data_IF_986295861654
#
_entry.id   IF_986295861654
#
_cell.length_a   1.000
_cell.length_b   1.000
_cell.length_c   1.000
_cell.angle_alpha   90.00
_cell.angle_beta   90.00
_cell.angle_gamma   90.00
#
_symmetry.space_group_name_H-M   'P 1'
#
loop_
_entity.id
_entity.type
_entity.pdbx_description
1 polymer ?
#
# COMPACT_ATOMS: atom_id res chain seq x y z
N UNK A 1 -37.17 -19.76 -7.35
CA UNK A 1 -35.71 -18.66 -7.34
C UNK A 1 -36.02 -17.86 -8.15
N UNK A 2 -36.35 -16.14 -8.64
CA UNK A 2 -37.03 -15.82 -9.65
C UNK A 2 -35.63 -14.94 -9.97
N UNK A 3 -35.50 -14.75 -11.38
CA UNK A 3 -34.15 -14.35 -12.23
C UNK A 3 -33.66 -13.25 -11.11
N UNK A 4 -33.90 -12.13 -10.92
CA UNK A 4 -33.99 -10.80 -10.37
C UNK A 4 -33.40 -11.33 -8.90
N UNK A 5 -33.36 -12.42 -8.21
CA UNK A 5 -32.81 -12.70 -7.11
C UNK A 5 -31.42 -13.49 -8.00
N UNK A 6 -31.50 -14.55 -8.24
CA UNK A 6 -30.66 -15.00 -9.07
C UNK A 6 -29.30 -14.19 -9.50
N UNK A 7 -29.31 -12.93 -9.99
CA UNK A 7 -28.59 -11.81 -10.68
C UNK A 7 -27.98 -11.05 -9.38
N UNK A 8 -29.09 -11.16 -8.26
CA UNK A 8 -28.50 -10.07 -7.04
C UNK A 8 -27.51 -11.06 -6.06
N UNK A 9 -27.67 -12.23 -6.17
CA UNK A 9 -26.92 -13.18 -5.65
C UNK A 9 -25.14 -12.95 -6.50
N UNK A 10 -25.12 -13.21 -7.53
CA UNK A 10 -23.93 -12.99 -8.45
C UNK A 10 -23.66 -11.68 -8.38
N UNK A 11 -23.88 -10.76 -8.35
CA UNK A 11 -23.59 -9.80 -7.95
C UNK A 11 -22.91 -9.17 -6.79
N UNK A 12 -23.70 -9.53 -5.72
CA UNK A 12 -22.89 -10.09 -4.40
C UNK A 12 -21.93 -10.79 -4.00
N UNK A 13 -21.86 -11.70 -4.84
CA UNK A 13 -20.90 -12.57 -4.86
C UNK A 13 -19.74 -11.90 -5.49
N UNK A 14 -19.32 -11.42 -6.69
CA UNK A 14 -18.67 -10.77 -7.41
C UNK A 14 -18.28 -9.41 -6.39
N UNK A 15 -19.07 -9.05 -5.72
CA UNK A 15 -18.63 -7.94 -4.74
C UNK A 15 -17.82 -8.10 -3.32
N UNK A 16 -18.44 -9.38 -2.96
CA UNK A 16 -17.34 -10.23 -2.09
C UNK A 16 -15.60 -10.11 -2.29
N UNK A 17 -15.74 -10.96 -3.68
CA UNK A 17 -14.53 -11.38 -4.22
C UNK A 17 -13.88 -9.88 -4.38
N UNK A 18 -14.21 -8.86 -4.82
CA UNK A 18 -13.30 -7.44 -5.35
C UNK A 18 -12.93 -7.04 -3.44
N UNK A 19 -14.09 -6.96 -2.77
CA UNK A 19 -13.68 -6.67 -1.22
C UNK A 19 -12.47 -7.34 -1.08
N UNK A 20 -12.53 -8.76 -1.15
CA UNK A 20 -11.52 -9.40 -0.39
C UNK A 20 -10.42 -9.14 -0.83
N UNK A 21 -10.10 -8.65 -2.26
CA UNK A 21 -9.16 -8.60 -3.65
C UNK A 21 -8.38 -7.63 -2.53
N UNK A 22 -8.94 -6.33 -2.59
CA UNK A 22 -9.09 -5.17 -1.80
C UNK A 22 -8.32 -5.15 -0.57
N UNK A 23 -8.88 -5.96 0.16
CA UNK A 23 -8.45 -6.28 1.65
C UNK A 23 -6.85 -6.98 1.91
N UNK A 24 -6.82 -7.82 0.98
CA UNK A 24 -5.47 -8.68 0.74
C UNK A 24 -4.42 -7.38 -0.52
N UNK A 25 -4.83 -6.68 -0.84
CA UNK A 25 -3.65 -5.77 -1.36
C UNK A 25 -3.54 -4.41 -0.11
N UNK A 26 -4.50 -4.23 0.60
CA UNK A 26 -4.35 -3.48 1.83
C UNK A 26 -3.41 -4.48 2.72
N UNK A 27 -3.36 -4.99 3.02
CA UNK A 27 -2.57 -5.88 4.00
C UNK A 27 -0.93 -6.10 3.36
N UNK A 28 -1.09 -6.55 2.03
CA UNK A 28 0.48 -6.95 1.18
C UNK A 28 1.27 -5.27 1.26
N UNK A 29 0.27 -4.34 0.56
CA UNK A 29 1.17 -2.96 0.61
C UNK A 29 1.57 -2.40 2.15
N UNK A 30 0.62 -2.72 3.45
CA UNK A 30 1.08 -2.08 4.86
C UNK A 30 1.94 -3.06 5.03
N UNK A 31 2.51 -4.31 4.92
CA UNK A 31 3.58 -5.06 5.05
C UNK A 31 4.65 -4.63 4.40
N UNK A 32 4.14 -4.04 3.60
CA UNK A 32 5.74 -3.70 2.53
C UNK A 32 5.89 -2.39 2.98
N UNK A 33 4.69 -1.44 3.08
CA UNK A 33 5.08 0.06 3.87
C UNK A 33 6.06 -0.15 5.36
N UNK A 34 5.80 -1.45 6.31
CA UNK A 34 6.46 -1.49 7.77
C UNK A 34 7.64 -1.94 6.95
N UNK A 35 8.13 -2.83 6.05
CA UNK A 35 9.68 -3.00 5.50
C UNK A 35 10.56 -2.24 5.17
N UNK A 36 9.39 -0.84 4.48
CA UNK A 36 10.46 0.27 3.70
C UNK A 36 10.64 1.44 4.91
N UNK A 37 10.16 1.36 5.95
CA UNK A 37 10.36 2.13 7.03
C UNK A 37 11.02 1.94 8.09
N UNK A 38 11.61 0.01 8.10
CA UNK A 38 12.02 -0.69 8.74
C UNK A 38 13.77 -0.16 8.30
N UNK A 39 13.83 -0.63 6.50
CA UNK A 39 15.50 -0.41 6.38
C UNK A 39 15.17 0.87 6.16
N UNK A 40 14.61 2.24 6.10
CA UNK A 40 15.12 3.23 6.37
C UNK A 40 15.74 3.41 7.18
N UNK A 41 14.61 3.20 8.60
CA UNK A 41 15.48 3.25 9.93
C UNK A 41 17.13 2.24 10.13
N UNK A 42 17.34 1.09 9.28
CA UNK A 42 18.27 0.80 9.39
C UNK A 42 19.97 1.35 8.80
N UNK A 43 18.92 2.33 7.41
CA UNK A 43 20.09 2.82 6.56
C UNK A 43 20.41 3.90 7.26
N UNK A 44 19.57 4.61 8.35
CA UNK A 44 19.84 5.93 8.43
C UNK A 44 20.66 5.64 9.62
N UNK A 45 20.67 4.93 10.98
CA UNK A 45 21.25 4.19 11.69
C UNK A 45 22.81 4.12 11.09
N UNK A 46 23.34 3.12 9.91
CA UNK A 46 24.29 3.15 9.49
C UNK A 46 24.87 4.38 9.00
N UNK A 47 24.50 5.25 8.72
CA UNK A 47 24.47 6.85 8.16
C UNK A 47 25.32 7.13 8.92
N UNK A 48 24.46 7.18 10.38
CA UNK A 48 24.13 8.04 11.73
C UNK A 48 26.22 7.23 12.22
N UNK A 49 26.34 6.08 12.33
CA UNK A 49 27.59 5.22 12.43
C UNK A 49 29.00 6.11 11.27
N UNK A 50 28.63 5.70 10.01
CA UNK A 50 29.44 6.64 9.39
C UNK A 50 29.90 7.45 9.40
N UNK A 51 28.97 8.69 9.85
CA UNK A 51 28.82 10.08 10.37
C UNK A 51 29.97 10.26 11.56
N UNK A 52 29.91 9.00 12.35
CA UNK A 52 30.95 9.13 13.29
C UNK A 52 32.19 8.79 13.82
N UNK A 53 32.51 7.81 12.56
CA UNK A 53 33.75 7.27 12.75
C UNK A 53 34.68 8.27 12.67
N UNK A 54 35.79 7.98 12.75
CA UNK A 54 37.26 9.70 12.37
C UNK A 54 37.48 9.83 11.20
N UNK A 55 37.49 10.92 10.49
CA UNK A 55 38.06 10.99 9.47
C UNK A 55 39.56 11.05 8.65
N UNK A 56 39.70 9.28 8.17
CA UNK A 56 40.87 9.28 7.57
C UNK A 56 40.86 10.08 6.39
N UNK A 57 42.36 9.31 5.52
CA UNK A 57 42.68 10.24 3.85
C UNK A 57 41.48 9.63 2.89
N UNK A 58 40.69 8.66 3.25
CA UNK A 58 39.41 7.90 2.45
C UNK A 58 38.50 8.94 2.54
N UNK A 59 38.58 10.10 2.71
CA UNK A 59 37.11 10.98 2.60
C UNK A 59 36.22 11.02 1.43
N UNK A 60 36.79 10.34 0.29
CA UNK A 60 36.15 10.52 -0.69
C UNK A 60 35.10 9.44 -1.07
N UNK A 61 35.88 8.57 -0.63
CA UNK A 61 35.00 6.52 -0.49
C UNK A 61 34.21 6.66 0.41
N UNK A 62 34.03 7.63 1.72
CA UNK A 62 33.03 7.74 2.56
C UNK A 62 32.21 8.91 1.96
N UNK A 63 32.37 9.80 1.17
CA UNK A 63 31.75 10.73 0.92
C UNK A 63 30.55 9.68 -0.38
N UNK A 64 31.12 8.85 -0.75
CA UNK A 64 30.36 8.31 -1.94
C UNK A 64 29.11 7.41 -1.53
N UNK A 65 30.18 6.55 0.29
CA UNK A 65 29.15 5.72 0.55
C UNK A 65 28.09 6.51 1.04
N UNK A 66 27.94 7.50 1.76
CA UNK A 66 27.41 8.68 2.32
C UNK A 66 26.07 8.95 1.19
N UNK A 67 26.32 9.26 0.39
CA UNK A 67 25.50 9.69 -1.10
C UNK A 67 24.73 8.80 -1.55
N UNK A 68 25.03 7.33 -1.64
CA UNK A 68 24.62 6.06 -1.95
C UNK A 68 23.67 5.59 -1.03
N UNK A 69 23.94 5.61 0.12
CA UNK A 69 23.18 5.54 1.49
C UNK A 69 21.55 6.49 1.26
N UNK A 70 22.38 7.97 1.40
CA UNK A 70 21.12 9.10 1.31
C UNK A 70 20.04 8.62 -0.01
N UNK A 71 20.78 8.45 -1.33
CA UNK A 71 19.96 8.14 -2.82
C UNK A 71 18.92 6.75 -2.30
N UNK A 72 19.42 5.86 -1.45
CA UNK A 72 18.56 4.63 -1.32
C UNK A 72 17.56 4.95 -0.19
N UNK A 73 17.89 6.14 0.83
CA UNK A 73 16.65 6.78 1.38
C UNK A 73 15.91 7.44 1.35
N UNK A 74 15.74 8.23 -0.43
CA UNK A 74 15.23 8.70 -1.23
C UNK A 74 13.97 7.94 -1.85
N UNK A 75 14.97 7.30 -2.10
CA UNK A 75 14.01 6.40 -2.91
C UNK A 75 13.06 5.20 -2.42
N UNK A 76 12.88 4.98 -1.37
CA UNK A 76 12.65 4.25 -0.04
C UNK A 76 11.89 4.83 0.26
N UNK A 77 11.66 6.29 0.72
CA UNK A 77 10.77 7.87 0.87
C UNK A 77 9.49 7.37 -0.31
N UNK A 78 10.39 7.40 -1.67
CA UNK A 78 9.00 7.56 -2.99
C UNK A 78 8.43 6.30 -3.08
N UNK A 79 8.87 5.14 -3.01
CA UNK A 79 8.01 4.11 -2.52
C UNK A 79 7.45 3.77 -1.03
N UNK A 80 7.49 4.38 -0.41
CA UNK A 80 6.55 4.41 1.26
C UNK A 80 5.44 5.38 0.37
N UNK A 81 5.87 6.48 -0.30
CA UNK A 81 4.47 7.58 -0.25
C UNK A 81 3.63 6.62 -1.74
N UNK A 82 4.11 6.10 -2.56
CA UNK A 82 3.27 5.25 -3.64
C UNK A 82 2.64 4.40 -2.89
N UNK A 83 3.33 3.93 -1.90
CA UNK A 83 2.38 2.49 -1.22
C UNK A 83 1.01 3.46 -0.49
N UNK A 84 0.95 4.40 0.42
CA UNK A 84 0.78 5.04 0.71
C UNK A 84 -0.54 5.63 -0.10
N UNK A 85 -0.28 5.92 -0.80
CA UNK A 85 -1.33 6.54 -2.24
C UNK A 85 -2.20 5.00 -2.20
N UNK A 86 -1.23 4.37 -2.73
CA UNK A 86 -2.14 3.04 -3.30
C UNK A 86 -3.08 2.30 -2.26
N UNK A 87 -2.73 2.75 -0.58
CA UNK A 87 -3.72 2.06 0.08
C UNK A 87 -4.73 2.94 0.74
N UNK A 88 -4.55 4.10 -0.04
CA UNK A 88 -5.70 5.58 0.01
C UNK A 88 -6.45 4.84 -1.11
N UNK A 89 -6.68 4.53 -2.07
CA UNK A 89 -7.17 3.56 -3.17
C UNK A 89 -7.81 2.56 -2.79
N UNK A 90 -6.66 1.73 -2.24
CA UNK A 90 -7.66 0.47 -2.03
C UNK A 90 -8.51 0.54 -0.88
N UNK A 91 -8.60 1.59 0.34
CA UNK A 91 -9.75 1.76 0.87
C UNK A 91 -10.74 2.56 0.37
N UNK A 92 -10.44 3.33 -0.48
CA UNK A 92 -11.79 3.84 -1.34
C UNK A 92 -12.82 2.86 -1.82
N UNK A 93 -11.66 1.90 -2.52
CA UNK A 93 -12.64 0.87 -3.38
C UNK A 93 -13.42 -0.06 -2.34
N UNK A 94 -12.86 -0.26 -1.23
CA UNK A 94 -13.18 -1.38 -0.38
C UNK A 94 -14.56 -0.57 -0.10
N UNK A 95 -14.27 0.77 0.70
CA UNK A 95 -15.34 1.71 1.08
C UNK A 95 -17.02 1.57 -0.08
N UNK A 96 -16.47 1.79 -1.42
CA UNK A 96 -17.36 1.63 -2.65
C UNK A 96 -17.91 0.18 -2.82
N UNK A 97 -17.10 -0.47 -3.09
CA UNK A 97 -17.70 -1.72 -2.93
C UNK A 97 -18.60 -2.27 -1.78
N UNK A 98 -18.42 -1.85 -0.84
CA UNK A 98 -19.55 -2.26 0.59
C UNK A 98 -20.46 -1.37 0.00
N UNK A 99 -20.58 -0.38 0.01
CA UNK A 99 -21.35 0.69 -0.32
C UNK A 99 -22.88 -0.18 -1.22
N UNK A 100 -22.30 -0.23 -2.04
CA UNK A 100 -23.04 -0.96 -3.73
C UNK A 100 -23.46 -2.35 -3.55
N UNK A 101 -22.58 -2.99 -2.33
CA UNK A 101 -23.32 -4.35 -1.55
C UNK A 101 -24.32 -4.41 -0.83
N UNK A 102 -24.32 -3.12 0.11
CA UNK A 102 -25.33 -2.44 0.90
C UNK A 102 -26.60 -2.02 -0.11
N UNK A 103 -26.45 -1.54 -0.98
CA UNK A 103 -27.42 -0.83 -1.98
C UNK A 103 -28.06 -2.23 -2.83
N UNK A 104 -27.62 -2.99 -3.04
CA UNK A 104 -27.77 -3.90 -4.04
C UNK A 104 -29.08 -5.40 -2.80
N UNK A 105 -28.30 -5.70 -1.80
CA UNK A 105 -29.31 -5.73 -0.58
C UNK A 105 -30.69 -4.98 0.08
N UNK A 106 -30.31 -4.01 -0.23
CA UNK A 106 -31.38 -3.12 0.28
C UNK A 106 -32.71 -3.11 -0.87
N UNK A 107 -32.67 -3.63 -2.00
CA UNK A 107 -32.97 -3.27 -3.79
C UNK A 107 -32.59 -1.65 -4.07
N UNK A 108 -32.35 -0.84 -3.46
CA UNK A 108 -32.25 0.42 -3.40
C UNK A 108 -31.33 0.47 -5.00
N UNK A 109 -30.63 -0.40 -5.53
CA UNK A 109 -30.25 -0.66 -6.85
C UNK A 109 -31.53 -1.08 -8.09
N UNK A 110 -32.22 -0.38 -8.42
CA UNK A 110 -32.90 -0.42 -9.69
C UNK A 110 -32.12 -0.85 -11.07
N UNK A 111 -32.14 -2.26 -10.66
CA UNK A 111 -31.54 -2.87 -11.68
C UNK A 111 -32.43 -2.17 -13.37
N UNK A 112 -31.92 -1.40 -13.69
CA UNK A 112 -32.29 -1.04 -15.18
C UNK A 112 -32.72 -2.28 -16.01
N UNK A 113 -34.29 -2.52 -15.99
CA UNK A 113 -34.31 -4.03 -16.86
C UNK A 113 -35.18 -3.36 -18.24
#
# INVERSE_FOLDING_TARGET
MGFAEDVKAKISESLNERIRAAEEAVKNTDSAQTQYVADAAATKLDLMILRKMPTGPNNADRAAKEASMQARLRHRRDQYAKAEQDLGTYRKDIAMYRGIRIDVRKGALRLIA
#
